data_IF_967899188820
#
_entry.id   IF_967899188820
#
_cell.length_a   1.000
_cell.length_b   1.000
_cell.length_c   1.000
_cell.angle_alpha   90.00
_cell.angle_beta   90.00
_cell.angle_gamma   90.00
#
_symmetry.space_group_name_H-M   'P 1'
#
loop_
_entity.id
_entity.type
_entity.pdbx_description
1 polymer ?
#
# COMPACT_ATOMS: atom_id res chain seq x y z
N UNK A 1 -0.54 14.83 6.01
CA UNK A 1 -0.40 13.79 5.00
C UNK A 1 -1.34 13.39 4.18
N UNK A 2 -1.16 13.45 2.95
CA UNK A 2 -2.53 12.94 1.63
C UNK A 2 -1.61 12.83 0.33
N UNK A 3 -2.51 11.42 0.01
CA UNK A 3 -2.03 11.73 -1.89
C UNK A 3 -3.70 11.60 -2.35
N UNK A 4 -2.93 11.58 -3.81
CA UNK A 4 -4.22 11.51 -4.65
C UNK A 4 -3.77 10.34 -5.97
N UNK A 5 -4.30 9.50 -6.58
CA UNK A 5 -3.85 8.82 -7.63
C UNK A 5 -5.00 7.92 -8.13
N UNK A 6 -4.72 6.96 -9.15
CA UNK A 6 -5.89 6.39 -9.89
C UNK A 6 -5.63 4.67 -9.11
N UNK A 7 -6.58 4.13 -8.89
CA UNK A 7 -6.66 3.17 -8.15
C UNK A 7 -6.24 1.82 -8.97
N UNK A 8 -5.61 0.86 -8.52
CA UNK A 8 -5.45 -0.19 -8.95
C UNK A 8 -5.97 -1.30 -8.09
N UNK A 9 -6.83 -2.60 -8.61
CA UNK A 9 -7.72 -3.29 -7.55
C UNK A 9 -7.61 -4.61 -7.95
N UNK A 10 -7.00 -5.41 -6.21
CA UNK A 10 -7.06 -6.69 -6.36
C UNK A 10 -7.82 -7.73 -5.85
N UNK A 11 -7.81 -9.16 -5.59
CA UNK A 11 -8.64 -9.80 -4.91
C UNK A 11 -8.19 -9.89 -3.50
N UNK A 12 -9.29 -10.75 -2.71
CA UNK A 12 -8.67 -11.14 -1.61
C UNK A 12 -7.41 -12.04 -1.60
N UNK A 13 -6.63 -11.84 -0.12
CA UNK A 13 -5.90 -12.94 -0.05
C UNK A 13 -4.50 -12.73 -1.04
N UNK A 14 -3.91 -11.31 -1.43
CA UNK A 14 -3.04 -11.47 -2.03
C UNK A 14 -2.01 -11.51 -1.23
N UNK A 15 -1.23 -12.96 -1.21
CA UNK A 15 -0.30 -12.94 -0.60
C UNK A 15 1.17 -12.09 -0.49
N UNK A 16 2.17 -12.45 0.29
CA UNK A 16 3.36 -12.01 -0.39
C UNK A 16 4.30 -12.41 -1.66
N UNK A 17 3.93 -13.80 -1.61
CA UNK A 17 4.49 -14.30 -3.11
C UNK A 17 3.95 -13.64 -4.66
N UNK A 18 2.58 -13.07 -4.44
CA UNK A 18 2.11 -12.72 -5.36
C UNK A 18 2.80 -11.03 -5.42
N UNK A 19 2.43 -10.22 -4.46
CA UNK A 19 3.17 -9.18 -4.07
C UNK A 19 4.65 -9.42 -4.94
N UNK A 20 5.92 -9.93 -4.58
CA UNK A 20 7.26 -10.46 -4.99
C UNK A 20 7.49 -11.35 -5.20
N UNK A 21 7.38 -12.36 -6.06
CA UNK A 21 7.80 -13.65 -5.91
C UNK A 21 9.23 -14.31 -5.45
N UNK A 22 9.12 -15.43 -5.36
CA UNK A 22 10.64 -15.49 -4.04
C UNK A 22 11.95 -15.73 -5.33
N UNK A 23 11.57 -15.86 -6.63
CA UNK A 23 12.94 -16.18 -7.46
C UNK A 23 13.41 -15.09 -7.75
N UNK A 24 12.59 -13.71 -7.22
CA UNK A 24 13.72 -12.34 -7.55
C UNK A 24 14.37 -11.95 -6.46
N UNK A 25 14.36 -12.97 -5.16
CA UNK A 25 14.61 -12.64 -3.62
C UNK A 25 16.42 -12.56 -3.48
N UNK A 26 16.84 -13.18 -4.76
CA UNK A 26 18.26 -13.04 -4.82
C UNK A 26 18.98 -12.15 -5.03
N UNK A 27 18.32 -10.45 -5.64
CA UNK A 27 19.28 -9.38 -4.90
C UNK A 27 18.68 -8.50 -4.16
N UNK A 28 19.50 -7.94 -3.55
CA UNK A 28 19.44 -6.95 -2.19
C UNK A 28 18.69 -5.64 -2.78
N UNK A 29 19.02 -5.42 -3.82
CA UNK A 29 18.15 -4.06 -4.89
C UNK A 29 16.88 -3.55 -4.70
N UNK A 30 16.34 -2.92 -3.77
CA UNK A 30 14.64 -2.70 -3.95
C UNK A 30 14.27 -2.08 -5.59
N UNK A 31 15.35 -1.23 -6.35
CA UNK A 31 14.93 -0.95 -6.67
C UNK A 31 14.53 -2.12 -8.38
N UNK A 32 15.33 -2.60 -8.60
CA UNK A 32 15.53 -4.05 -8.84
C UNK A 32 14.21 -4.72 -8.72
N UNK A 33 13.97 -4.97 -7.50
CA UNK A 33 12.85 -6.09 -7.12
C UNK A 33 11.12 -5.28 -7.50
N UNK A 34 11.34 -4.20 -7.52
CA UNK A 34 10.53 -3.15 -7.76
C UNK A 34 10.21 -3.52 -9.45
N UNK A 35 11.00 -3.66 -9.92
CA UNK A 35 10.42 -3.86 -11.70
C UNK A 35 9.09 -5.08 -11.93
N UNK A 36 9.21 -6.29 -10.64
CA UNK A 36 8.48 -7.29 -10.68
C UNK A 36 7.76 -7.31 -9.62
N UNK A 37 7.06 -6.12 -8.86
CA UNK A 37 5.90 -6.05 -7.84
C UNK A 37 4.34 -5.93 -8.77
N UNK A 38 4.24 -7.27 -8.13
CA UNK A 38 2.83 -8.08 -9.07
C UNK A 38 2.43 -8.31 -10.10
N UNK A 39 3.59 -8.77 -10.33
CA UNK A 39 3.88 -9.43 -11.42
C UNK A 39 3.24 -10.97 -12.03
N UNK A 40 2.72 -11.71 -10.97
CA UNK A 40 2.39 -12.67 -11.31
C UNK A 40 0.55 -12.43 -11.79
N UNK A 41 -0.26 -11.13 -11.04
CA UNK A 41 -1.26 -11.34 -11.11
C UNK A 41 -1.33 -9.76 -11.93
N UNK A 42 -0.63 -9.46 -12.12
CA UNK A 42 -0.75 -7.88 -12.75
C UNK A 42 0.27 -7.52 -13.58
N UNK A 43 0.44 -7.62 -14.89
CA UNK A 43 2.11 -7.66 -15.04
C UNK A 43 2.58 -5.83 -15.99
N UNK A 44 1.03 -5.17 -15.89
CA UNK A 44 0.97 -3.85 -16.22
C UNK A 44 1.03 -3.11 -15.36
N UNK A 45 1.20 -3.37 -14.25
CA UNK A 45 1.00 -2.37 -12.97
C UNK A 45 2.18 -1.89 -13.03
N UNK A 46 3.56 -2.15 -13.09
CA UNK A 46 5.07 -1.84 -12.92
C UNK A 46 4.97 -0.48 -14.34
N UNK A 47 4.40 -0.58 -15.17
CA UNK A 47 4.57 -0.21 -16.43
C UNK A 47 3.31 1.41 -15.95
N UNK A 48 2.33 1.18 -15.75
CA UNK A 48 1.35 2.25 -15.32
C UNK A 48 1.73 2.90 -14.15
N UNK A 49 2.27 2.35 -13.11
CA UNK A 49 1.80 3.15 -11.92
C UNK A 49 2.37 4.60 -11.65
N UNK A 50 2.15 5.24 -11.37
CA UNK A 50 2.71 6.86 -10.97
C UNK A 50 2.45 7.25 -9.81
N UNK A 51 3.59 8.44 -9.22
CA UNK A 51 4.16 8.19 -7.81
C UNK A 51 2.73 9.12 -7.35
N UNK A 52 1.96 8.54 -6.17
CA UNK A 52 1.29 8.50 -5.78
C UNK A 52 -0.06 7.49 -5.88
N UNK A 53 -0.16 6.79 -7.03
CA UNK A 53 -1.28 5.82 -6.74
C UNK A 53 -1.97 5.14 -6.05
N UNK A 54 -2.56 4.31 -5.67
CA UNK A 54 -3.77 3.57 -4.93
C UNK A 54 -3.66 2.54 -5.55
N UNK A 55 -3.26 1.37 -4.45
CA UNK A 55 -3.44 -0.20 -4.45
C UNK A 55 -4.95 -0.30 -3.51
N UNK A 56 -5.93 -0.70 -4.09
CA UNK A 56 -7.09 -1.24 -3.33
C UNK A 56 -7.74 -2.74 -3.46
N UNK A 57 -7.62 -3.66 -2.33
CA UNK A 57 -7.86 -4.64 -2.26
C UNK A 57 -8.59 -5.13 -1.16
N UNK A 58 -8.75 -6.48 -1.22
CA UNK A 58 -9.97 -7.14 -0.85
C UNK A 58 -9.12 -7.42 0.72
N UNK A 59 -9.47 -8.54 1.42
CA UNK A 59 -9.18 -9.53 2.72
C UNK A 59 -8.02 -9.95 2.67
N UNK A 60 -7.42 -9.67 3.76
CA UNK A 60 -6.28 -10.43 4.02
C UNK A 60 -4.80 -10.07 3.00
N UNK A 61 -4.78 -8.88 2.90
CA UNK A 61 -3.72 -8.37 2.04
C UNK A 61 -2.35 -8.76 2.51
N UNK A 62 -1.71 -9.27 2.20
CA UNK A 62 -0.02 -9.47 2.59
C UNK A 62 0.07 -10.47 3.08
N UNK A 63 -0.62 -11.86 3.12
CA UNK A 63 -0.66 -12.92 4.07
C UNK A 63 0.21 -13.67 3.27
N UNK A 64 0.80 -14.82 3.88
CA UNK A 64 1.74 -16.23 3.80
C UNK A 64 3.04 -15.36 4.57
N UNK A 65 3.84 -15.69 3.91
CA UNK A 65 5.12 -15.55 4.20
C UNK A 65 5.45 -13.96 4.84
N UNK A 66 6.35 -14.10 6.20
CA UNK A 66 6.94 -12.82 6.16
C UNK A 66 7.66 -12.19 5.21
N UNK A 67 7.98 -11.83 4.49
CA UNK A 67 8.72 -10.61 3.74
C UNK A 67 8.62 -9.32 4.37
N UNK A 68 9.55 -9.05 4.10
CA UNK A 68 9.90 -7.43 4.68
C UNK A 68 9.89 -6.68 3.39
N UNK A 69 10.07 -7.24 2.05
CA UNK A 69 10.17 -7.16 0.86
C UNK A 69 8.82 -6.78 -0.13
N UNK A 70 8.18 -7.05 0.37
CA UNK A 70 6.72 -7.17 -0.05
C UNK A 70 6.14 -5.51 0.05
N UNK A 71 6.00 -5.02 1.27
CA UNK A 71 5.48 -3.28 1.36
C UNK A 71 6.62 -2.85 0.95
N UNK A 72 8.23 -2.71 1.46
CA UNK A 72 9.38 -2.38 0.09
C UNK A 72 9.09 -2.35 -1.26
N UNK A 73 8.71 -3.44 -2.10
CA UNK A 73 8.83 -3.27 -3.27
C UNK A 73 7.29 -2.18 -3.64
N UNK A 74 6.14 -2.36 -2.97
CA UNK A 74 5.33 -1.53 -3.38
C UNK A 74 5.24 -0.20 -3.10
N UNK A 75 5.98 0.41 -2.24
CA UNK A 75 6.73 1.61 -1.72
C UNK A 75 7.38 1.90 -2.45
N UNK A 76 8.74 1.58 -2.55
CA UNK A 76 9.34 1.50 -4.05
C UNK A 76 8.89 1.92 -5.94
N UNK A 77 8.23 1.18 -5.91
CA UNK A 77 6.74 1.84 -6.63
C UNK A 77 6.04 3.05 -6.75
N UNK A 78 6.68 3.97 -5.36
CA UNK A 78 5.83 5.11 -5.18
C UNK A 78 4.12 4.81 -5.05
N UNK A 79 3.91 4.22 -4.98
CA UNK A 79 2.88 3.79 -4.41
C UNK A 79 2.24 4.74 -3.49
N UNK A 80 1.03 5.89 -3.47
CA UNK A 80 0.65 5.94 -2.13
C UNK A 80 0.11 5.60 -0.86
N UNK A 81 -0.82 4.72 -1.12
CA UNK A 81 -1.62 4.28 -0.19
C UNK A 81 -2.28 2.51 -0.73
N UNK A 82 -1.94 1.75 0.34
CA UNK A 82 -2.79 0.76 0.02
C UNK A 82 -4.35 0.13 0.77
N UNK A 83 -5.35 0.37 0.18
CA UNK A 83 -6.69 0.23 1.39
C UNK A 83 -6.83 -0.91 1.09
N UNK A 84 -7.47 -1.64 2.18
CA UNK A 84 -7.65 -2.92 1.87
C UNK A 84 -9.05 -3.22 3.35
N UNK A 85 -9.85 -4.36 2.78
CA UNK A 85 -10.54 -4.75 3.92
C UNK A 85 -10.02 -5.28 5.05
N UNK A 86 -9.24 -5.70 5.09
CA UNK A 86 -7.90 -6.14 6.20
C UNK A 86 -6.95 -6.75 5.71
N UNK A 87 -5.64 -6.35 6.42
CA UNK A 87 -4.59 -6.62 6.30
C UNK A 87 -3.85 -8.05 7.12
N UNK A 88 -3.10 -9.13 6.65
CA UNK A 88 -1.85 -9.75 7.33
C UNK A 88 -1.23 -8.81 9.10
N UNK A 89 -1.40 -9.25 9.90
CA UNK A 89 -0.69 -8.60 10.97
C UNK A 89 0.68 -8.39 10.67
N UNK A 90 1.25 -9.37 10.29
CA UNK A 90 2.87 -9.16 9.91
C UNK A 90 3.46 -8.23 8.76
N UNK A 91 2.19 -8.23 8.04
CA UNK A 91 2.65 -7.28 6.76
C UNK A 91 2.50 -6.35 7.46
N UNK A 92 0.79 -5.70 8.30
CA UNK A 92 0.62 -4.60 8.55
C UNK A 92 1.71 -3.87 9.09
N UNK A 93 2.31 -4.60 10.29
CA UNK A 93 3.66 -4.12 10.49
C UNK A 93 4.95 -3.57 10.13
N UNK A 94 4.97 -4.41 9.23
CA UNK A 94 6.12 -4.28 7.79
C UNK A 94 6.40 -2.57 7.28
N UNK A 95 4.79 -2.64 6.75
CA UNK A 95 4.41 -1.87 6.25
C UNK A 95 4.79 -0.46 7.10
N UNK A 96 3.89 -0.47 8.10
CA UNK A 96 4.53 0.42 9.15
C UNK A 96 5.93 1.00 9.54
N UNK A 97 6.61 0.33 9.47
CA UNK A 97 7.97 0.04 9.75
C UNK A 97 9.12 0.49 9.07
N UNK A 98 8.62 0.54 7.37
CA UNK A 98 8.96 1.17 6.73
C UNK A 98 8.14 2.48 5.39
N UNK A 99 7.67 2.69 5.83
CA UNK A 99 6.86 4.06 5.95
C UNK A 99 5.51 3.62 4.73
N UNK A 100 5.45 2.68 4.14
CA UNK A 100 4.26 2.37 3.44
C UNK A 100 2.90 2.71 4.01
N UNK A 101 2.08 3.64 3.65
CA UNK A 101 0.97 4.07 4.25
C UNK A 101 -0.03 3.03 4.03
N UNK A 102 -1.09 2.67 4.56
CA UNK A 102 -2.05 1.24 4.40
C UNK A 102 -3.14 1.74 5.88
N UNK A 103 -4.43 1.55 4.81
CA UNK A 103 -5.84 2.27 5.47
C UNK A 103 -6.29 0.60 5.34
N UNK A 104 -7.07 0.20 6.32
CA UNK A 104 -8.51 -0.70 6.25
C UNK A 104 -9.82 0.13 6.47
N UNK A 105 -10.41 -0.30 5.21
CA UNK A 105 -11.37 0.78 5.15
C UNK A 105 -12.65 -0.80 4.10
N UNK A 106 -13.70 -1.26 4.67
CA UNK A 106 -14.30 -2.29 4.60
C UNK A 106 -15.34 -1.78 3.22
N UNK A 107 -15.97 -0.56 3.28
CA UNK A 107 -16.71 -0.34 2.43
C UNK A 107 -16.07 0.68 1.40
N UNK A 108 -14.95 1.48 1.60
CA UNK A 108 -14.02 2.03 0.48
C UNK A 108 -13.61 0.19 -0.55
N UNK A 109 -12.64 -0.23 -0.01
CA UNK A 109 -12.20 -1.44 -0.57
C UNK A 109 -13.22 -2.26 -1.59
N UNK A 110 -15.02 -2.47 -1.24
CA UNK A 110 -15.85 -3.14 -1.94
C UNK A 110 -16.50 -2.36 -3.17
N UNK A 111 -16.51 -0.62 -3.11
CA UNK A 111 -17.12 0.31 -3.54
C UNK A 111 -16.11 0.88 -4.38
N UNK A 112 -14.85 1.54 -4.06
CA UNK A 112 -14.02 1.84 -5.49
C UNK A 112 -13.53 0.82 -6.28
N UNK A 113 -13.49 1.24 -7.54
CA UNK A 113 -13.24 0.31 -9.11
C UNK A 113 -11.99 0.68 -9.79
N UNK A 114 -11.30 -0.11 -10.47
CA UNK A 114 -10.00 0.25 -10.99
C UNK A 114 -10.23 0.80 -11.89
N UNK A 115 -9.32 2.24 -11.97
CA UNK A 115 -9.36 3.38 -12.58
C UNK A 115 -9.71 4.39 -12.35
N UNK A 116 -10.28 4.41 -11.27
CA UNK A 116 -11.37 5.64 -10.15
C UNK A 116 -10.15 6.42 -9.84
N UNK A 117 -10.85 7.61 -10.21
CA UNK A 117 -9.21 8.55 -9.29
C UNK A 117 -9.72 8.73 -7.74
N UNK A 118 -8.91 8.72 -6.58
CA UNK A 118 -9.25 8.77 -5.18
C UNK A 118 -7.90 9.48 -4.66
N UNK A 119 -8.10 10.00 -3.44
CA UNK A 119 -7.56 11.41 -2.74
C UNK A 119 -7.98 10.49 -0.99
N UNK A 120 -6.61 10.41 -0.63
CA UNK A 120 -6.70 9.91 0.70
C UNK A 120 -5.75 11.23 1.81
N UNK A 121 -6.89 11.64 2.78
CA UNK A 121 -6.32 12.47 3.79
C UNK A 121 -6.02 11.04 4.97
N UNK A 122 -4.88 10.83 5.37
CA UNK A 122 -4.30 10.68 6.44
C UNK A 122 -4.55 10.82 7.91
N UNK A 123 -4.34 11.59 7.86
CA UNK A 123 -4.37 12.98 9.37
C UNK A 123 -5.89 12.54 9.61
N UNK A 124 -7.13 13.03 8.76
CA UNK A 124 -8.19 11.96 9.59
C UNK A 124 -8.58 10.94 9.15
N UNK A 125 -8.44 10.34 7.96
CA UNK A 125 -8.59 9.18 7.72
C UNK A 125 -9.46 8.91 6.65
N UNK A 126 -9.96 10.15 5.89
CA UNK A 126 -11.07 10.03 4.82
C UNK A 126 -10.31 10.08 3.10
N UNK A 127 -11.14 9.28 3.29
CA UNK A 127 -11.22 8.42 1.47
C UNK A 127 -12.20 9.00 0.77
N UNK A 128 -11.77 9.80 -0.26
CA UNK A 128 -12.59 10.08 -1.22
C UNK A 128 -12.38 9.47 -2.85
N UNK A 129 -13.63 9.36 -3.02
CA UNK A 129 -13.41 8.78 -4.30
C UNK A 129 -14.04 9.87 -5.59
N UNK A 130 -12.84 10.42 -6.02
CA UNK A 130 -12.98 11.66 -6.80
C UNK A 130 -14.17 11.18 -8.14
N UNK A 131 -13.82 10.09 -8.83
CA UNK A 131 -14.53 9.62 -9.99
C UNK A 131 -16.10 9.51 -9.34
N UNK A 132 -16.99 9.41 -8.62
CA UNK A 132 -18.45 9.00 -7.86
C UNK A 132 -18.72 9.96 -7.16
N UNK A 133 -17.68 10.21 -6.39
CA UNK A 133 -17.87 11.24 -5.38
C UNK A 133 -18.50 11.08 -3.95
N UNK A 134 -17.76 10.02 -4.15
CA UNK A 134 -18.38 9.14 -2.46
C UNK A 134 -17.15 9.13 -1.91
N UNK A 135 -17.09 9.32 0.10
CA UNK A 135 -16.46 9.47 0.73
C UNK A 135 -16.67 8.30 1.59
N UNK A 136 -15.54 7.91 2.14
CA UNK A 136 -15.34 6.74 2.98
C UNK A 136 -14.64 7.42 4.45
N UNK A 137 -14.68 6.22 4.95
CA UNK A 137 -14.37 6.83 6.68
C UNK A 137 -13.35 5.66 7.08
N UNK A 138 -12.01 5.83 6.88
CA UNK A 138 -11.09 4.91 7.76
C UNK A 138 -10.71 5.43 9.03
N UNK A 139 -9.70 4.60 10.19
CA UNK A 139 -10.14 5.01 11.15
C UNK A 139 -8.55 5.86 10.76
N UNK A 140 -8.10 6.65 11.44
CA UNK A 140 -6.77 7.29 11.33
C UNK A 140 -5.64 6.63 12.32
N UNK A 141 -4.41 6.90 11.65
CA UNK A 141 -3.30 6.45 12.67
C UNK A 141 -3.22 7.14 13.82
N UNK A 142 -2.56 6.53 14.77
CA UNK A 142 -2.34 7.65 15.84
C UNK A 142 -1.20 8.73 15.74
N UNK A 143 -1.01 10.03 16.34
CA UNK A 143 0.33 11.04 15.74
C UNK A 143 1.19 9.99 15.64
N UNK A 144 1.88 9.28 16.45
CA UNK A 144 2.96 9.26 16.81
C UNK A 144 3.46 7.95 15.54
N UNK A 145 2.31 6.73 14.94
CA UNK A 145 2.41 6.16 13.99
C UNK A 145 2.49 7.15 12.50
N UNK A 146 1.76 8.05 12.20
CA UNK A 146 1.75 9.30 11.27
C UNK A 146 3.21 9.50 10.79
N UNK A 147 3.82 10.20 12.25
CA UNK A 147 5.30 10.44 12.24
C UNK A 147 6.40 9.47 11.77
N UNK A 148 5.66 8.23 12.17
CA UNK A 148 7.07 7.48 11.33
C UNK A 148 6.99 7.28 10.28
N UNK A 149 5.44 6.85 9.62
CA UNK A 149 5.32 7.12 7.93
C UNK A 149 5.58 8.41 7.34
N UNK A 150 5.17 9.35 7.83
CA UNK A 150 5.74 10.89 7.44
C UNK A 150 7.67 10.80 6.86
N UNK A 151 8.14 10.59 8.28
CA UNK A 151 9.90 10.55 8.39
C UNK A 151 10.43 9.50 7.26
N UNK A 152 9.69 8.43 6.53
CA UNK A 152 9.90 6.95 5.92
C UNK A 152 9.93 6.13 6.34
N UNK A 153 9.33 5.63 7.66
CA UNK A 153 9.91 4.70 8.52
C UNK A 153 10.55 4.77 9.86
N UNK A 154 10.26 3.50 10.63
CA UNK A 154 11.07 3.29 12.09
C UNK A 154 11.95 3.56 11.85
N UNK A 155 12.71 3.43 11.56
CA UNK A 155 14.56 3.86 11.85
C UNK A 155 14.81 4.91 10.87
N UNK A 156 13.92 5.51 9.97
CA UNK A 156 13.96 7.28 9.40
C UNK A 156 13.78 7.96 10.86
N UNK A 157 12.90 7.51 11.38
CA UNK A 157 12.33 8.41 12.37
C UNK A 157 13.36 8.77 13.68
N UNK A 158 14.01 7.64 14.22
CA UNK A 158 14.70 7.88 14.93
C UNK A 158 16.03 8.55 14.82
N UNK A 159 16.49 8.12 13.54
CA UNK A 159 17.52 9.28 13.42
C UNK A 159 17.50 10.70 13.37
N UNK A 160 16.48 10.84 13.26
CA UNK A 160 16.00 12.59 13.23
C UNK A 160 16.58 13.25 14.58
N UNK A 161 16.70 12.49 15.47
CA UNK A 161 16.47 12.99 16.84
C UNK A 161 17.50 13.42 17.49
#
# INVERSE_FOLDING_TARGET
>A
MKTQGHVFKYPDNVDTDVIIPARYLNTPVAEELAKHCMEDIDTEFVNQVQPGDIMVAGWNFGCGSSREHAPLVIKTCKTGCVIAKSFARIFYRNAINIGLPILECEQAAEEIQPGDSVSVDFDTGVITDITTGKTYQAEPFPEFIQNIIRKGGLLASLKED
#
